data_IF_202319226213
#
_entry.id   IF_202319226213
#
_cell.length_a   1.000
_cell.length_b   1.000
_cell.length_c   1.000
_cell.angle_alpha   90.00
_cell.angle_beta   90.00
_cell.angle_gamma   90.00
#
_symmetry.space_group_name_H-M   'P 1'
#
loop_
_entity.id
_entity.type
_entity.pdbx_description
1 polymer ?
#
# COMPACT_ATOMS: atom_id res chain seq x y z
N UNK A 1 11.15 5.05 -17.72
CA UNK A 1 11.45 5.17 -16.13
C UNK A 1 10.84 4.30 -15.19
N UNK A 2 9.07 4.05 -15.19
CA UNK A 2 8.25 3.24 -14.05
C UNK A 2 9.02 1.68 -14.68
N UNK A 3 9.13 1.06 -15.85
CA UNK A 3 9.14 -0.23 -16.11
C UNK A 3 10.36 -0.26 -15.18
N UNK A 4 11.77 0.25 -15.27
CA UNK A 4 13.05 -0.10 -14.89
C UNK A 4 12.86 0.14 -13.33
N UNK A 5 12.34 1.17 -13.16
CA UNK A 5 11.89 1.03 -11.28
C UNK A 5 11.11 -0.52 -10.71
N UNK A 6 10.08 -0.57 -11.97
CA UNK A 6 9.48 -1.80 -10.92
C UNK A 6 10.43 -3.14 -11.39
N UNK A 7 11.29 -3.27 -12.37
CA UNK A 7 12.01 -4.08 -12.67
C UNK A 7 13.33 -4.77 -11.62
N UNK A 8 13.16 -3.47 -11.17
CA UNK A 8 14.63 -3.26 -9.84
C UNK A 8 13.78 -3.87 -8.99
N UNK A 9 12.65 -3.04 -8.60
CA UNK A 9 11.72 -3.93 -7.18
C UNK A 9 11.35 -5.40 -6.97
N UNK A 10 11.66 -5.93 -8.61
CA UNK A 10 11.81 -6.89 -8.47
C UNK A 10 12.96 -8.24 -8.40
N UNK A 11 13.48 -7.44 -8.42
CA UNK A 11 15.55 -8.06 -8.27
C UNK A 11 15.56 -7.81 -6.52
N UNK A 12 15.26 -7.04 -6.16
CA UNK A 12 14.47 -7.25 -4.78
C UNK A 12 13.86 -8.02 -4.03
N UNK A 13 12.74 -8.30 -4.83
CA UNK A 13 11.22 -8.53 -3.86
C UNK A 13 11.88 -10.35 -3.98
N UNK A 14 11.89 -10.66 -5.09
CA UNK A 14 11.70 -12.09 -5.83
C UNK A 14 12.72 -12.99 -5.32
N UNK A 15 13.91 -12.57 -4.88
CA UNK A 15 14.83 -13.98 -4.92
C UNK A 15 14.96 -13.91 -3.29
N UNK A 16 14.46 -12.54 -2.33
CA UNK A 16 14.11 -12.84 -0.91
C UNK A 16 12.87 -13.64 -0.54
N UNK A 17 11.76 -13.47 -1.31
CA UNK A 17 10.53 -13.86 -1.31
C UNK A 17 10.94 -15.57 -1.67
N UNK A 18 11.18 -15.98 -2.42
CA UNK A 18 11.20 -17.48 -3.06
C UNK A 18 12.70 -18.03 -1.63
N UNK A 19 13.66 -17.36 -1.29
CA UNK A 19 14.55 -18.24 -0.46
C UNK A 19 13.80 -18.88 0.42
N UNK A 20 12.55 -17.66 0.96
CA UNK A 20 12.08 -17.81 2.44
C UNK A 20 10.74 -18.77 2.21
N UNK A 21 10.30 -18.23 1.32
CA UNK A 21 9.32 -19.83 0.59
C UNK A 21 9.84 -21.24 0.50
N UNK A 22 11.04 -20.77 -0.33
CA UNK A 22 11.73 -22.29 -0.03
C UNK A 22 12.15 -23.09 1.05
N UNK A 23 12.26 -22.34 2.38
CA UNK A 23 13.07 -22.75 3.83
C UNK A 23 11.82 -23.24 4.18
N UNK A 24 10.48 -22.02 4.27
CA UNK A 24 9.63 -22.78 4.96
C UNK A 24 8.07 -22.83 4.70
N UNK A 25 7.81 -22.87 3.44
CA UNK A 25 6.82 -23.34 2.46
C UNK A 25 5.38 -22.85 3.08
N UNK A 26 4.82 -23.36 3.57
CA UNK A 26 3.47 -23.55 4.23
C UNK A 26 3.06 -22.51 5.39
N UNK A 27 4.55 -22.91 6.45
CA UNK A 27 4.38 -21.94 7.89
C UNK A 27 4.03 -20.36 7.26
N UNK A 28 4.17 -20.10 6.75
CA UNK A 28 4.40 -18.06 6.07
C UNK A 28 3.03 -18.39 6.06
N UNK A 29 2.59 -19.32 5.74
CA UNK A 29 0.35 -18.93 5.37
C UNK A 29 -0.06 -18.44 6.56
N UNK A 30 0.25 -18.49 7.90
CA UNK A 30 -0.19 -18.71 9.23
C UNK A 30 1.16 -17.41 9.85
N UNK A 31 2.30 -17.26 9.48
CA UNK A 31 2.87 -16.60 10.17
C UNK A 31 3.10 -15.31 8.74
N UNK A 32 2.26 -14.19 8.99
CA UNK A 32 2.50 -13.06 8.43
C UNK A 32 4.07 -12.23 8.35
N UNK A 33 4.96 -12.26 9.33
CA UNK A 33 6.37 -11.91 9.90
C UNK A 33 7.12 -12.77 9.58
N UNK A 34 7.74 -13.03 8.35
CA UNK A 34 8.62 -14.17 8.25
C UNK A 34 10.50 -14.08 9.05
N UNK A 35 10.11 -12.90 9.47
CA UNK A 35 11.42 -13.15 10.69
C UNK A 35 10.89 -14.04 12.26
N UNK A 36 9.80 -14.37 11.87
CA UNK A 36 9.26 -15.08 13.37
C UNK A 36 9.71 -16.11 13.44
N UNK A 37 9.57 -17.22 12.05
CA UNK A 37 10.63 -18.22 11.51
C UNK A 37 11.99 -18.38 11.61
N UNK A 38 12.43 -17.37 11.48
CA UNK A 38 14.23 -17.45 11.67
C UNK A 38 14.74 -17.77 12.88
N UNK A 39 15.08 -18.74 12.96
CA UNK A 39 16.07 -19.55 13.93
C UNK A 39 16.84 -18.53 15.00
N UNK A 40 17.12 -18.22 16.54
CA UNK A 40 18.14 -17.12 16.77
C UNK A 40 19.18 -17.15 16.14
N UNK A 41 19.71 -15.62 15.79
CA UNK A 41 21.45 -15.66 15.42
C UNK A 41 21.70 -14.26 15.41
N UNK A 42 22.54 -14.18 15.36
CA UNK A 42 23.43 -12.65 15.72
C UNK A 42 22.92 -11.85 14.56
N UNK A 43 22.41 -12.36 13.32
CA UNK A 43 22.28 -11.88 11.49
C UNK A 43 20.68 -11.91 12.03
N UNK A 44 19.87 -12.59 12.51
CA UNK A 44 18.05 -12.27 12.79
C UNK A 44 18.31 -10.95 13.31
N UNK A 45 19.10 -11.07 14.74
CA UNK A 45 19.01 -10.03 15.59
C UNK A 45 19.01 -8.49 15.34
N UNK A 46 20.10 -8.30 14.58
CA UNK A 46 20.63 -7.44 13.74
C UNK A 46 19.91 -6.96 12.65
N UNK A 47 19.30 -7.62 11.86
CA UNK A 47 18.30 -7.47 10.78
C UNK A 47 16.89 -6.96 11.16
N UNK A 48 16.38 -7.82 12.42
CA UNK A 48 15.37 -7.17 13.25
C UNK A 48 15.24 -6.04 13.75
N UNK A 49 16.73 -5.56 14.33
CA UNK A 49 17.03 -3.83 14.73
C UNK A 49 16.69 -2.70 13.34
N UNK A 50 17.70 -3.72 12.95
CA UNK A 50 17.72 -2.42 11.29
C UNK A 50 16.05 -2.57 10.72
N UNK A 51 15.52 -3.45 10.70
CA UNK A 51 13.91 -3.37 10.41
C UNK A 51 13.20 -2.07 11.30
N UNK A 52 13.07 -2.34 12.69
CA UNK A 52 12.94 -1.43 13.53
C UNK A 52 13.11 0.00 13.86
N UNK A 53 14.60 0.41 13.45
CA UNK A 53 15.06 1.26 13.27
C UNK A 53 13.96 2.28 11.99
N UNK A 54 14.41 1.12 11.00
CA UNK A 54 13.19 1.62 9.35
C UNK A 54 12.18 2.35 9.44
N UNK A 55 11.68 1.18 10.60
CA UNK A 55 9.69 1.76 10.94
C UNK A 55 9.42 2.56 11.88
N UNK A 56 10.43 3.23 12.80
CA UNK A 56 10.20 4.15 13.54
C UNK A 56 10.61 5.16 12.46
N UNK A 57 11.38 5.40 11.78
CA UNK A 57 11.57 6.62 10.65
C UNK A 57 10.68 6.56 9.83
N UNK A 58 10.21 5.53 9.01
CA UNK A 58 8.99 5.54 8.38
C UNK A 58 7.72 5.70 8.88
N UNK A 59 7.87 6.06 10.10
CA UNK A 59 6.47 6.22 11.01
C UNK A 59 6.00 7.89 11.10
N UNK A 60 7.50 8.29 11.65
CA UNK A 60 7.76 9.67 11.37
C UNK A 60 7.63 10.58 10.12
N UNK A 61 7.84 10.11 9.05
CA UNK A 61 7.57 10.28 7.35
C UNK A 61 6.37 10.10 7.70
N UNK A 62 5.19 9.06 7.29
CA UNK A 62 3.96 8.71 7.00
C UNK A 62 2.92 10.12 8.56
N UNK A 63 3.26 9.77 9.18
CA UNK A 63 2.37 10.87 10.28
C UNK A 63 2.89 12.27 9.78
N UNK A 64 3.88 12.73 9.36
CA UNK A 64 3.66 14.22 9.03
C UNK A 64 3.04 14.75 8.43
N UNK A 65 2.38 14.17 7.28
CA UNK A 65 1.33 14.96 6.83
C UNK A 65 0.15 14.64 7.05
N UNK A 66 -0.62 13.68 7.84
CA UNK A 66 -1.58 13.52 8.85
C UNK A 66 -1.35 14.90 9.91
N UNK A 67 -0.32 14.91 10.41
CA UNK A 67 -0.06 16.45 11.52
C UNK A 67 -0.13 17.86 10.75
N UNK A 68 0.02 18.00 9.15
CA UNK A 68 0.29 19.04 8.69
C UNK A 68 -1.65 18.89 7.74
N UNK A 69 -2.65 17.89 7.82
CA UNK A 69 -3.60 18.44 7.80
C UNK A 69 -4.60 18.83 8.86
N UNK A 70 -3.88 17.66 9.95
CA UNK A 70 -4.76 18.24 11.47
C UNK A 70 -4.78 19.59 11.90
N UNK A 71 -3.50 20.12 12.19
CA UNK A 71 -3.12 21.08 12.48
C UNK A 71 -4.14 22.50 11.75
N UNK A 72 -4.20 21.97 10.26
CA UNK A 72 -4.62 23.11 9.53
C UNK A 72 -6.65 23.22 9.64
N UNK A 73 -7.06 21.38 9.98
CA UNK A 73 -8.17 21.51 10.41
C UNK A 73 -8.34 22.38 11.54
N UNK A 74 -7.55 22.26 12.39
CA UNK A 74 -7.73 23.10 13.87
C UNK A 74 -6.94 24.54 13.52
N UNK A 75 -6.66 25.11 12.69
CA UNK A 75 -6.23 26.54 12.67
C UNK A 75 -4.76 26.66 13.54
N UNK A 76 -4.58 25.65 13.84
CA UNK A 76 -3.29 26.57 14.38
C UNK A 76 -1.78 26.01 13.39
N UNK A 77 -2.17 25.85 12.01
CA UNK A 77 -0.98 25.55 11.33
C UNK A 77 0.42 27.26 11.51
N UNK A 78 0.09 28.11 11.69
CA UNK A 78 0.84 29.04 11.82
C UNK A 78 1.57 29.20 13.56
N UNK A 79 0.98 28.48 13.81
CA UNK A 79 1.95 28.80 15.78
C UNK A 79 2.88 28.13 15.64
N UNK A 80 3.87 29.39 16.17
CA UNK A 80 5.30 29.41 16.77
C UNK A 80 5.72 27.89 17.66
N UNK A 81 4.43 28.09 18.37
CA UNK A 81 4.71 27.07 19.34
C UNK A 81 4.96 25.91 19.59
N UNK A 82 5.97 25.38 19.54
CA UNK A 82 6.21 23.64 19.79
C UNK A 82 5.32 22.79 20.59
N UNK A 83 5.62 23.34 22.02
CA UNK A 83 4.79 22.87 22.74
C UNK A 83 3.40 22.31 22.30
N UNK A 84 2.53 23.70 22.15
CA UNK A 84 1.48 23.52 21.72
C UNK A 84 1.02 22.35 20.43
N UNK A 85 1.40 22.63 19.22
CA UNK A 85 1.93 21.88 18.12
C UNK A 85 1.78 20.76 18.89
N UNK A 86 2.58 19.85 19.68
CA UNK A 86 3.01 18.58 20.10
C UNK A 86 1.35 18.05 20.87
N UNK A 87 0.74 19.23 21.60
CA UNK A 87 -0.29 18.45 22.03
C UNK A 87 -1.43 18.36 21.62
N UNK A 88 -1.61 19.52 20.11
CA UNK A 88 -2.39 19.12 19.15
C UNK A 88 -2.08 18.36 18.20
N UNK A 89 -1.16 17.40 18.15
CA UNK A 89 -0.92 16.17 17.63
C UNK A 89 -1.18 14.72 18.33
N UNK A 90 -1.52 15.24 19.94
CA UNK A 90 -1.88 13.87 20.73
C UNK A 90 -2.95 13.30 20.13
N UNK A 91 -4.01 14.18 19.88
CA UNK A 91 -5.77 13.96 18.97
C UNK A 91 -5.59 12.28 17.89
N UNK A 92 -4.28 12.80 16.97
CA UNK A 92 -3.69 11.98 15.83
C UNK A 92 -3.28 10.91 15.99
N UNK A 93 -2.17 11.20 17.34
CA UNK A 93 -1.15 9.85 17.82
C UNK A 93 -2.05 8.70 18.32
N UNK A 94 -2.93 9.40 19.09
CA UNK A 94 -3.36 8.26 20.59
C UNK A 94 -4.18 7.40 19.85
N UNK A 95 -5.33 7.73 19.19
CA UNK A 95 -5.53 6.51 18.16
C UNK A 95 -4.80 5.40 17.63
N UNK A 96 -3.82 5.92 16.51
CA UNK A 96 -2.82 5.34 16.00
C UNK A 96 -2.44 4.18 16.72
N UNK A 97 -2.25 4.71 18.02
CA UNK A 97 -1.26 3.71 19.50
C UNK A 97 -1.83 2.84 19.77
N UNK A 98 -3.60 3.25 20.24
CA UNK A 98 -4.46 2.28 20.85
C UNK A 98 -4.53 1.45 19.71
N UNK A 99 -5.07 1.81 18.84
CA UNK A 99 -5.06 0.81 17.54
C UNK A 99 -4.47 -0.52 17.48
N UNK A 100 -2.88 0.14 17.27
CA UNK A 100 -1.93 -0.49 17.06
C UNK A 100 -1.77 -1.67 18.68
N UNK A 101 -2.27 -1.38 19.61
CA UNK A 101 -2.24 -2.37 20.78
C UNK A 101 -3.25 -3.37 20.40
N UNK A 102 -4.14 -2.81 20.20
CA UNK A 102 -5.99 -3.78 20.25
C UNK A 102 -5.68 -4.46 19.19
N UNK A 103 -4.97 -4.44 17.54
CA UNK A 103 -4.92 -5.09 16.81
C UNK A 103 -3.45 -5.25 16.08
N UNK A 104 -2.94 -6.62 16.76
CA UNK A 104 -1.28 -6.46 16.45
C UNK A 104 -1.41 -7.09 15.29
N UNK A 105 -2.32 -7.49 14.12
CA UNK A 105 -2.19 -8.50 13.13
C UNK A 105 -2.00 -7.93 11.65
N UNK A 106 -0.80 -7.67 11.39
CA UNK A 106 -0.29 -7.41 9.95
C UNK A 106 -0.48 -8.04 9.05
N UNK A 107 -1.01 -9.33 8.61
CA UNK A 107 -1.46 -9.89 7.62
C UNK A 107 -2.92 -9.36 7.01
N UNK A 108 -4.02 -9.56 8.48
CA UNK A 108 -5.04 -9.08 7.79
C UNK A 108 -5.29 -7.72 7.78
N UNK A 109 -4.70 -7.04 8.13
CA UNK A 109 -4.92 -5.24 8.18
C UNK A 109 -4.40 -5.01 6.80
N UNK A 110 -2.48 -5.66 6.42
CA UNK A 110 -2.28 -5.38 5.23
C UNK A 110 -3.52 -5.84 4.00
N UNK A 111 -3.63 -6.81 3.89
CA UNK A 111 -4.52 -7.91 3.09
C UNK A 111 -6.20 -6.64 2.95
N UNK A 112 -6.84 -6.17 4.09
CA UNK A 112 -7.82 -4.92 4.02
C UNK A 112 -7.61 -4.24 3.86
N UNK A 113 -6.40 -3.31 4.18
CA UNK A 113 -5.93 -2.26 3.56
C UNK A 113 -5.79 -2.11 1.64
N UNK A 114 -5.32 -3.42 1.27
CA UNK A 114 -5.00 -3.83 -0.02
C UNK A 114 -6.31 -4.25 -0.63
N UNK A 115 -7.08 -4.76 -0.07
CA UNK A 115 -8.39 -5.02 -0.88
C UNK A 115 -9.28 -3.66 -0.90
N UNK A 116 -9.42 -2.80 0.51
CA UNK A 116 -10.20 -1.93 0.15
C UNK A 116 -9.91 -0.59 -0.14
N UNK A 117 -8.39 -0.27 -0.24
CA UNK A 117 -8.02 1.25 -0.29
C UNK A 117 -7.23 0.99 -1.52
N UNK A 118 -6.50 0.29 -1.14
CA UNK A 118 -4.93 -0.09 -2.78
C UNK A 118 -6.41 -0.66 -4.18
N UNK A 119 -7.42 -1.03 -4.12
CA UNK A 119 -7.81 -1.48 -5.39
C UNK A 119 -8.41 -0.36 -5.72
N UNK A 120 -8.60 0.45 -5.27
CA UNK A 120 -9.66 1.71 -5.47
C UNK A 120 -8.67 3.18 -6.17
N UNK A 121 -7.69 3.17 -5.41
CA UNK A 121 -6.80 4.14 -5.24
C UNK A 121 -5.65 3.80 -6.45
N UNK A 122 -5.08 2.76 -6.43
CA UNK A 122 -3.82 2.08 -7.30
C UNK A 122 -4.42 1.73 -8.64
N UNK A 123 -6.04 0.88 -8.59
CA UNK A 123 -6.85 0.31 -9.94
C UNK A 123 -8.16 1.14 -11.05
N UNK A 124 -8.65 0.78 -9.33
CA UNK A 124 -9.96 1.40 -10.29
C UNK A 124 -9.76 2.87 -10.79
N UNK A 125 -10.19 3.74 -9.70
CA UNK A 125 -9.99 5.17 -9.86
C UNK A 125 -8.86 5.65 -10.83
N UNK A 126 -7.65 4.90 -10.98
CA UNK A 126 -6.92 5.52 -11.94
C UNK A 126 -7.15 5.50 -13.81
N UNK A 127 -7.49 4.22 -13.44
CA UNK A 127 -8.20 2.96 -14.59
C UNK A 127 -9.41 4.25 -15.12
N UNK A 128 -10.55 4.19 -14.59
CA UNK A 128 -11.55 4.79 -14.71
C UNK A 128 -11.39 6.58 -15.55
N UNK A 129 -10.02 7.16 -14.34
CA UNK A 129 -9.53 8.39 -14.92
C UNK A 129 -9.28 8.38 -16.40
N UNK A 130 -8.55 7.67 -16.56
CA UNK A 130 -7.62 7.53 -18.09
C UNK A 130 -9.30 7.78 -19.30
N UNK A 131 -10.14 6.39 -18.93
CA UNK A 131 -11.00 6.30 -19.80
C UNK A 131 -11.80 7.34 -20.07
N UNK A 132 -12.29 8.32 -19.04
CA UNK A 132 -13.16 9.39 -18.73
C UNK A 132 -12.48 10.35 -19.89
N UNK A 133 -11.32 10.47 -19.43
CA UNK A 133 -10.24 11.68 -19.90
C UNK A 133 -10.01 11.50 -21.60
N UNK A 134 -9.60 10.42 -21.97
CA UNK A 134 -9.44 10.16 -23.12
C UNK A 134 -10.86 9.60 -23.86
N UNK A 135 -12.10 9.95 -23.71
CA UNK A 135 -13.46 8.98 -24.40
C UNK A 135 -13.46 10.11 -25.33
N UNK A 136 -12.87 11.52 -25.63
CA UNK A 136 -13.12 12.33 -27.05
C UNK A 136 -12.29 11.75 -27.70
N UNK A 137 -12.64 11.96 -29.41
CA UNK A 137 -11.27 12.26 -30.13
C UNK A 137 -10.67 13.19 -30.07
N UNK A 138 -10.62 14.03 -30.15
CA UNK A 138 -9.63 15.60 -29.68
C UNK A 138 -8.59 15.15 -28.41
N UNK A 139 -9.13 14.47 -27.56
CA UNK A 139 -8.71 14.43 -26.52
C UNK A 139 -7.43 13.46 -26.22
N UNK A 140 -8.16 12.04 -27.75
CA UNK A 140 -6.99 11.11 -28.16
C UNK A 140 -5.88 11.66 -28.84
N UNK A 141 -6.25 12.75 -29.69
CA UNK A 141 -5.28 13.48 -30.99
C UNK A 141 -4.32 13.98 -30.05
N UNK A 142 -5.01 14.95 -29.09
CA UNK A 142 -4.00 16.04 -28.24
C UNK A 142 -3.09 14.93 -26.92
N UNK A 143 -3.08 13.96 -26.76
CA UNK A 143 -2.22 13.32 -25.49
C UNK A 143 -1.37 13.27 -25.66
N UNK A 144 -0.39 13.53 -24.96
CA UNK A 144 1.17 13.71 -24.68
C UNK A 144 1.84 12.32 -25.09
N UNK A 145 1.44 11.03 -24.65
CA UNK A 145 1.87 9.86 -24.74
C UNK A 145 0.64 8.71 -25.39
N UNK A 146 0.92 8.23 -26.70
CA UNK A 146 -0.19 7.63 -27.74
C UNK A 146 0.51 6.19 -26.87
N UNK A 147 -0.98 4.91 -26.34
CA UNK A 147 -0.77 3.92 -25.94
C UNK A 147 0.01 3.47 -27.54
N UNK A 148 0.95 2.27 -26.44
CA UNK A 148 1.42 1.55 -27.69
C UNK A 148 1.13 0.98 -28.57
N UNK A 149 1.24 0.85 -30.10
CA UNK A 149 0.96 -0.13 -31.02
C UNK A 149 0.64 -1.38 -31.06
N UNK A 150 1.40 -1.97 -30.32
CA UNK A 150 2.03 -3.41 -30.05
C UNK A 150 0.71 -3.85 -28.64
N UNK A 151 0.13 -3.00 -27.95
CA UNK A 151 -1.50 -3.73 -27.44
C UNK A 151 -2.88 -3.27 -28.29
N UNK A 152 -2.53 -2.54 -29.32
CA UNK A 152 -3.70 -2.44 -30.22
C UNK A 152 -4.04 -0.91 -29.80
N UNK A 153 -3.62 0.07 -29.64
CA UNK A 153 -4.04 1.87 -29.93
C UNK A 153 -4.06 1.42 -28.54
N UNK A 154 -5.33 2.87 -28.80
CA UNK A 154 -6.70 2.81 -27.67
C UNK A 154 -7.94 2.32 -27.36
N UNK A 155 -7.76 1.26 -28.62
CA UNK A 155 -9.16 0.15 -27.93
C UNK A 155 -8.58 -0.26 -27.25
N UNK A 156 -7.40 -1.09 -27.33
CA UNK A 156 -6.78 -1.99 -26.93
C UNK A 156 -6.35 -1.58 -25.11
N UNK A 157 -6.16 -0.10 -25.11
CA UNK A 157 -5.61 0.24 -23.78
C UNK A 157 -7.32 0.72 -22.81
N UNK A 158 -8.16 0.93 -23.57
CA UNK A 158 -9.30 0.58 -23.05
C UNK A 158 -10.26 -0.18 -22.43
N UNK A 159 -9.91 -1.41 -23.46
CA UNK A 159 -10.14 -3.09 -23.00
C UNK A 159 -9.48 -3.26 -22.10
N UNK A 160 -8.35 -3.26 -21.77
CA UNK A 160 -7.14 -3.46 -20.66
C UNK A 160 -7.94 -2.72 -19.08
N UNK A 161 -8.15 -1.46 -19.46
CA UNK A 161 -8.59 -0.73 -18.43
C UNK A 161 -9.80 -1.20 -17.97
N UNK A 162 -11.10 -1.60 -18.79
CA UNK A 162 -11.90 -2.25 -18.83
C UNK A 162 -11.88 -3.31 -17.79
N UNK A 163 -10.88 -3.98 -17.98
CA UNK A 163 -10.53 -5.56 -17.52
C UNK A 163 -9.74 -5.67 -16.50
N UNK A 164 -9.44 -4.40 -16.04
CA UNK A 164 -8.49 -4.13 -14.88
C UNK A 164 -9.42 -4.06 -13.60
N UNK A 165 -10.23 -2.52 -14.35
CA UNK A 165 -11.78 -2.81 -13.38
C UNK A 165 -12.36 -3.56 -13.12
N UNK A 166 -12.87 -4.57 -13.41
CA UNK A 166 -13.75 -5.37 -13.66
C UNK A 166 -12.96 -6.34 -12.61
N UNK A 167 -12.15 -6.79 -13.02
CA UNK A 167 -10.97 -8.07 -12.55
C UNK A 167 -10.57 -7.74 -10.85
N UNK A 168 -9.90 -6.11 -10.83
CA UNK A 168 -9.84 -6.04 -9.44
C UNK A 168 -10.83 -5.98 -8.80
N UNK A 169 -11.97 -5.36 -9.62
CA UNK A 169 -13.24 -5.04 -8.33
C UNK A 169 -14.13 -6.37 -7.83
N UNK A 170 -13.62 -7.24 -8.76
CA UNK A 170 -14.24 -8.79 -8.41
C UNK A 170 -13.25 -9.68 -7.38
N UNK A 171 -12.27 -9.54 -7.95
CA UNK A 171 -11.08 -10.73 -6.92
C UNK A 171 -10.35 -9.77 -6.17
N UNK A 172 -10.00 -8.49 -6.05
CA UNK A 172 -9.70 -7.81 -4.85
C UNK A 172 -10.34 -6.91 -4.22
N UNK A 173 -11.25 -6.39 -4.48
CA UNK A 173 -12.25 -6.23 -3.84
C UNK A 173 -13.21 -6.90 -3.12
N UNK A 174 -14.01 -7.47 -3.96
CA UNK A 174 -14.96 -8.72 -3.62
C UNK A 174 -14.27 -10.24 -3.23
N UNK A 175 -13.57 -10.84 -3.59
CA UNK A 175 -13.24 -11.50 -2.78
C UNK A 175 -12.47 -11.93 -2.07
N UNK A 176 -11.19 -10.77 -2.67
CA UNK A 176 -10.11 -10.24 -1.27
C UNK A 176 -10.58 -9.96 0.10
N UNK A 177 -11.64 -8.96 -0.55
CA UNK A 177 -12.32 -8.03 0.46
C UNK A 177 -12.76 -8.72 1.40
N UNK A 178 -13.45 -9.64 1.14
CA UNK A 178 -14.31 -11.27 1.95
C UNK A 178 -13.52 -11.90 2.91
N UNK A 179 -12.59 -12.58 1.96
CA UNK A 179 -11.41 -13.33 2.68
C UNK A 179 -10.75 -12.38 3.75
N UNK A 180 -10.35 -11.35 3.75
CA UNK A 180 -9.57 -10.21 4.25
C UNK A 180 -10.57 -10.24 6.14
N UNK A 181 -11.80 -9.80 5.65
CA UNK A 181 -13.14 -9.17 6.47
C UNK A 181 -12.87 -10.70 7.25
N UNK A 182 -13.18 -11.87 7.22
CA UNK A 182 -13.54 -13.03 7.16
C UNK A 182 -12.53 -13.44 8.43
N UNK A 183 -11.37 -13.38 7.59
CA UNK A 183 -9.88 -13.27 8.92
C UNK A 183 -9.81 -12.41 9.76
N UNK A 184 -10.00 -11.76 9.40
CA UNK A 184 -10.46 -10.39 10.62
C UNK A 184 -10.87 -10.65 11.81
N UNK A 185 -12.32 -11.53 11.60
CA UNK A 185 -13.04 -11.57 12.70
C UNK A 185 -12.52 -12.61 13.55
N UNK A 186 -12.07 -14.10 12.79
CA UNK A 186 -11.78 -15.24 13.20
C UNK A 186 -10.37 -14.80 14.17
N UNK A 187 -9.94 -13.41 14.11
CA UNK A 187 -8.60 -13.36 14.87
C UNK A 187 -9.01 -12.76 15.74
#
# INVERSE_FOLDING_TARGET
IYLMATLYVFTLTIPSAVSVYWAFGDELLTHANAFSLFPHSPWRDAAVILMLIHQFITFGYACTPLYFVWEKVIGMHETNSILLRAVTRLPVVIPIWFLAIIFPFFGPINSAVGALLVTFTVYIIPSLAHILTYRSASSRQNAAEKPPAVIGGWRGAFVVNVVVVVWVFVVGFGLGGWASVTNFIKQ
#
